data_IF_279641155047
#
_entry.id   IF_279641155047
#
_cell.length_a   1.000
_cell.length_b   1.000
_cell.length_c   1.000
_cell.angle_alpha   90.00
_cell.angle_beta   90.00
_cell.angle_gamma   90.00
#
_symmetry.space_group_name_H-M   'P 1'
#
loop_
_entity.id
_entity.type
_entity.pdbx_description
1 polymer ?
#
# COMPACT_ATOMS: atom_id res chain seq x y z
N UNK A 1 6.88 -18.18 4.32
CA UNK A 1 6.79 -16.98 3.77
C UNK A 1 6.72 -17.15 2.06
N UNK A 2 6.74 -18.27 1.33
CA UNK A 2 5.98 -18.46 0.17
C UNK A 2 4.87 -19.13 0.59
N UNK A 3 3.80 -18.82 0.02
CA UNK A 3 2.30 -19.73 -0.58
C UNK A 3 2.64 -21.29 0.02
N UNK A 4 1.46 -21.84 0.28
CA UNK A 4 1.47 -23.16 -0.22
C UNK A 4 0.79 -23.69 -1.72
N UNK A 5 0.87 -24.17 -2.50
CA UNK A 5 0.77 -24.71 -3.80
C UNK A 5 -0.61 -24.31 -4.14
N UNK A 6 -0.66 -23.37 -5.30
CA UNK A 6 -1.89 -23.07 -6.05
C UNK A 6 -1.46 -22.47 -7.10
N UNK A 7 -2.25 -22.60 -8.48
CA UNK A 7 -1.93 -22.13 -9.85
C UNK A 7 -1.69 -21.10 -10.30
N UNK A 8 -2.75 -20.05 -9.71
CA UNK A 8 -2.16 -18.91 -9.68
C UNK A 8 -3.98 -17.56 -8.87
N UNK A 9 -3.38 -16.70 -8.33
CA UNK A 9 -3.77 -15.41 -8.03
C UNK A 9 -5.77 -15.45 -8.40
N UNK A 10 -5.88 -16.05 -9.04
CA UNK A 10 -6.99 -15.49 -10.18
C UNK A 10 -8.17 -15.57 -9.18
N UNK A 11 -8.55 -16.22 -8.02
CA UNK A 11 -9.44 -16.26 -7.10
C UNK A 11 -9.50 -15.82 -6.15
N UNK A 12 -8.22 -14.64 -6.03
CA UNK A 12 -7.79 -13.47 -5.06
C UNK A 12 -9.11 -12.80 -5.36
N UNK A 13 -9.19 -11.63 -4.38
CA UNK A 13 -9.99 -10.78 -4.73
C UNK A 13 -10.16 -9.62 -3.16
N UNK A 14 -10.52 -8.58 -3.64
CA UNK A 14 -10.00 -7.18 -2.24
C UNK A 14 -8.86 -5.84 -3.43
N UNK A 15 -8.98 -5.16 -2.79
CA UNK A 15 -8.11 -3.90 -3.35
C UNK A 15 -7.08 -4.18 -3.36
N UNK A 16 -6.18 -4.28 -2.34
CA UNK A 16 -4.59 -5.14 -2.54
C UNK A 16 -4.40 -6.79 -2.66
N UNK A 17 -5.13 -6.98 -4.20
CA UNK A 17 -5.59 -7.98 -4.59
C UNK A 17 -4.60 -7.99 -5.76
N UNK A 18 -3.52 -9.08 -6.21
CA UNK A 18 -2.57 -8.83 -7.27
C UNK A 18 -3.57 -8.25 -8.47
N UNK A 19 -3.49 -7.16 -9.74
CA UNK A 19 -3.98 -6.98 -10.38
C UNK A 19 -4.52 -8.39 -12.00
N UNK A 20 -5.23 -7.60 -12.51
CA UNK A 20 -6.14 -9.04 -13.34
C UNK A 20 -5.18 -9.31 -14.20
N UNK A 21 -4.03 -8.37 -14.67
CA UNK A 21 -2.88 -9.37 -15.77
C UNK A 21 -2.08 -9.90 -15.05
N UNK A 22 -1.36 -9.63 -13.40
CA UNK A 22 -1.12 -10.84 -12.87
C UNK A 22 -1.58 -11.84 -12.22
N UNK A 23 -2.60 -11.85 -11.65
CA UNK A 23 -3.38 -12.51 -10.73
C UNK A 23 -3.70 -14.14 -11.61
N UNK A 24 -3.91 -13.80 -12.94
CA UNK A 24 -3.88 -14.98 -13.91
C UNK A 24 -2.90 -15.50 -13.99
N UNK A 25 -1.51 -14.98 -13.93
CA UNK A 25 -0.27 -15.72 -14.42
C UNK A 25 -0.10 -17.17 -13.25
N UNK A 26 0.16 -18.08 -14.58
CA UNK A 26 0.16 -19.50 -13.61
C UNK A 26 1.72 -19.64 -12.42
N UNK A 27 1.57 -19.87 -11.91
CA UNK A 27 2.74 -19.91 -10.35
C UNK A 27 4.02 -21.43 -11.10
N UNK A 28 4.88 -20.51 -10.10
CA UNK A 28 5.83 -22.08 -10.67
C UNK A 28 6.11 -22.12 -9.20
N UNK A 29 6.32 -23.32 -9.41
CA UNK A 29 6.46 -24.52 -7.97
C UNK A 29 7.95 -24.20 -7.57
N UNK A 30 8.14 -24.45 -6.38
CA UNK A 30 9.29 -23.65 -5.52
C UNK A 30 10.37 -22.59 -6.21
N UNK A 31 9.33 -21.43 -6.89
CA UNK A 31 9.45 -20.00 -7.01
C UNK A 31 8.76 -19.11 -6.70
N UNK A 32 7.70 -19.24 -7.35
CA UNK A 32 6.13 -18.13 -6.71
C UNK A 32 5.81 -18.81 -5.27
N UNK A 33 5.94 -20.47 -5.06
CA UNK A 33 4.64 -20.70 -4.37
C UNK A 33 5.43 -22.09 -4.27
N UNK A 34 5.07 -23.09 -2.65
CA UNK A 34 5.94 -23.83 -2.30
C UNK A 34 5.33 -25.19 -3.25
N UNK A 35 6.16 -26.29 -3.40
CA UNK A 35 5.50 -27.76 -4.31
C UNK A 35 4.52 -28.13 -3.81
N UNK A 36 3.86 -29.03 -4.61
CA UNK A 36 2.46 -29.14 -4.24
C UNK A 36 2.75 -30.79 -3.20
N UNK A 37 3.66 -31.48 -2.91
CA UNK A 37 4.43 -32.21 -2.25
C UNK A 37 4.71 -31.70 -0.90
N UNK A 38 5.11 -30.58 -0.80
CA UNK A 38 5.70 -29.79 0.50
C UNK A 38 4.17 -29.63 1.07
N UNK A 39 3.57 -28.62 0.17
CA UNK A 39 2.44 -28.37 0.66
C UNK A 39 1.39 -28.94 1.66
N UNK A 40 1.19 -30.40 0.63
CA UNK A 40 0.32 -31.31 1.21
C UNK A 40 1.05 -32.21 2.40
N UNK A 41 2.45 -32.65 2.63
CA UNK A 41 3.07 -32.45 3.99
C UNK A 41 3.15 -31.75 4.87
N UNK A 42 3.14 -30.38 4.70
CA UNK A 42 2.80 -29.21 5.57
C UNK A 42 1.48 -29.04 6.72
N UNK A 43 0.28 -29.70 5.56
CA UNK A 43 -1.10 -29.37 5.67
C UNK A 43 -1.52 -30.67 6.61
N UNK A 44 -0.85 -31.74 6.36
CA UNK A 44 -0.83 -33.41 6.96
C UNK A 44 -0.18 -32.94 8.40
N UNK A 45 1.37 -32.67 8.50
CA UNK A 45 1.77 -32.79 9.94
C UNK A 45 1.58 -31.90 10.55
N UNK A 46 0.78 -30.40 10.53
CA UNK A 46 0.42 -29.42 11.44
C UNK A 46 -0.91 -29.29 11.59
N UNK A 47 -1.75 -30.26 10.66
CA UNK A 47 -3.18 -29.48 10.49
C UNK A 47 -3.59 -28.18 10.85
N UNK A 48 -2.91 -27.36 10.30
CA UNK A 48 -2.96 -25.48 10.41
C UNK A 48 -4.74 -24.85 11.07
N UNK A 49 -4.82 -24.27 11.99
CA UNK A 49 -6.02 -23.47 12.07
C UNK A 49 -6.13 -22.25 11.16
N UNK A 50 -5.06 -21.63 10.91
CA UNK A 50 -4.44 -20.22 9.74
C UNK A 50 -3.44 -20.47 9.08
N UNK A 51 -3.02 -20.32 8.02
CA UNK A 51 -1.81 -20.19 7.56
C UNK A 51 -1.58 -18.67 7.22
N UNK A 52 -0.22 -18.43 7.41
CA UNK A 52 -0.21 -17.46 6.93
C UNK A 52 1.44 -17.10 5.96
N UNK A 53 1.09 -16.64 5.06
CA UNK A 53 2.23 -16.46 3.31
C UNK A 53 2.62 -14.79 2.97
N UNK A 54 3.27 -14.61 2.13
CA UNK A 54 3.17 -13.62 1.17
C UNK A 54 3.76 -13.98 0.10
N UNK A 55 5.29 -13.15 0.01
CA UNK A 55 5.86 -13.53 -1.10
C UNK A 55 5.58 -13.11 -2.57
N UNK A 56 4.38 -13.37 -3.02
CA UNK A 56 3.42 -12.46 -4.03
C UNK A 56 3.60 -11.09 -3.60
N UNK A 57 3.90 -10.29 -2.98
CA UNK A 57 3.70 -8.90 -2.68
C UNK A 57 2.23 -8.45 -2.28
N UNK A 58 1.51 -9.12 -3.03
CA UNK A 58 -0.49 -8.92 -2.93
C UNK A 58 -1.23 -10.08 -1.75
N UNK A 59 -2.43 -9.42 -1.29
CA UNK A 59 -3.10 -10.00 -0.78
C UNK A 59 -4.05 -11.15 -1.52
N UNK A 60 -4.09 -12.38 -0.92
CA UNK A 60 -4.87 -13.61 -0.99
C UNK A 60 -5.54 -13.87 0.22
N UNK A 61 -6.67 -14.95 -0.38
CA UNK A 61 -6.96 -15.65 0.69
C UNK A 61 -7.57 -16.75 0.18
N UNK A 62 -7.25 -18.08 0.58
CA UNK A 62 -7.30 -19.61 0.00
C UNK A 62 -7.81 -20.21 0.53
N UNK A 63 -8.70 -21.14 0.91
CA UNK A 63 -9.13 -22.01 1.45
C UNK A 63 -8.56 -23.48 1.09
N UNK A 64 -7.12 -24.34 1.56
CA UNK A 64 -6.78 -25.44 1.08
C UNK A 64 -7.76 -26.73 1.55
N UNK A 65 -8.46 -27.67 0.70
CA UNK A 65 -8.95 -28.35 0.51
C UNK A 65 -10.39 -28.17 1.54
N UNK A 66 -10.99 -27.09 1.63
CA UNK A 66 -12.24 -26.81 2.00
C UNK A 66 -11.79 -26.67 3.50
N UNK A 67 -10.41 -26.08 4.38
CA UNK A 67 -10.59 -26.86 5.61
C UNK A 67 -9.54 -25.57 6.08
N UNK A 68 -8.30 -25.15 5.10
CA UNK A 68 -7.19 -24.78 5.99
C UNK A 68 -6.76 -23.34 5.08
N UNK A 69 -7.40 -22.35 6.19
CA UNK A 69 -7.55 -20.69 5.60
C UNK A 69 -5.88 -20.49 5.18
N UNK A 70 -5.65 -20.29 4.05
CA UNK A 70 -4.39 -19.13 4.22
C UNK A 70 -4.58 -17.93 3.84
N UNK A 71 -3.87 -16.70 4.63
CA UNK A 71 -3.93 -15.29 3.98
C UNK A 71 -2.56 -15.35 3.40
N UNK A 72 -2.22 -14.42 2.00
CA UNK A 72 -1.19 -14.49 1.90
C UNK A 72 -1.26 -12.49 2.39
N UNK A 73 -0.02 -12.03 3.14
CA UNK A 73 -0.06 -10.89 3.40
C UNK A 73 0.69 -10.09 2.48
N UNK A 74 0.52 -8.71 2.15
CA UNK A 74 0.91 -8.10 1.11
C UNK A 74 2.16 -7.42 1.49
N UNK A 75 2.66 -6.37 0.37
CA UNK A 75 4.41 -5.78 1.00
C UNK A 75 2.94 -4.65 1.63
N UNK A 76 3.75 -4.36 3.18
CA UNK A 76 3.47 -3.10 4.06
C UNK A 76 3.68 -1.83 2.99
N UNK A 77 4.75 -1.49 2.70
CA UNK A 77 5.50 -0.43 1.76
C UNK A 77 5.11 -0.41 0.03
N UNK A 78 5.03 1.20 -0.21
CA UNK A 78 5.01 1.30 -1.92
C UNK A 78 5.71 0.81 -2.64
N UNK A 79 6.75 -0.42 -2.38
CA UNK A 79 7.61 -0.57 -3.34
C UNK A 79 7.56 -1.16 -4.70
N UNK A 80 5.87 -2.08 -3.99
CA UNK A 80 5.80 -3.28 -4.99
C UNK A 80 3.81 -2.97 -4.97
N UNK A 81 3.61 -2.46 -4.48
CA UNK A 81 1.89 -1.68 -4.66
C UNK A 81 1.26 -0.56 -4.31
N UNK A 82 0.50 0.20 -5.22
CA UNK A 82 0.00 1.49 -4.89
C UNK A 82 -0.63 1.12 -3.65
N UNK A 83 -1.07 0.17 -3.49
CA UNK A 83 -2.23 0.31 -2.07
C UNK A 83 -1.91 -0.48 -1.10
N UNK A 84 -0.66 -0.46 -0.24
CA UNK A 84 -0.02 -1.54 0.82
C UNK A 84 -1.31 -1.46 2.12
N UNK A 85 -1.17 -2.70 2.20
CA UNK A 85 -1.84 -2.85 3.77
C UNK A 85 -1.10 -4.20 4.63
N UNK A 86 -1.75 -3.98 5.86
CA UNK A 86 -1.48 -5.20 6.95
C UNK A 86 -2.30 -5.94 7.45
N UNK A 87 -2.12 -6.66 8.15
CA UNK A 87 -2.69 -7.77 9.22
C UNK A 87 -2.57 -7.57 10.41
N UNK A 88 -3.51 -6.99 11.18
CA UNK A 88 -3.67 -7.21 12.55
C UNK A 88 -4.25 -8.69 13.28
N UNK A 89 -3.51 -9.12 13.87
CA UNK A 89 -3.68 -10.72 14.47
C UNK A 89 -3.99 -10.92 15.82
N UNK A 90 -5.16 -10.75 16.46
CA UNK A 90 -5.27 -11.31 17.58
C UNK A 90 -5.14 -12.89 18.15
N UNK A 91 -4.44 -13.63 18.99
CA UNK A 91 -4.21 -15.22 18.53
C UNK A 91 -5.01 -15.58 20.64
N UNK A 92 -5.24 -17.10 20.22
CA UNK A 92 -5.73 -17.27 21.31
C UNK A 92 -5.64 -19.39 20.79
N UNK A 93 -5.57 -20.22 22.01
CA UNK A 93 -5.53 -21.67 21.77
C UNK A 93 -6.15 -21.78 21.32
N UNK A 94 -7.59 -21.77 21.06
CA UNK A 94 -8.94 -22.13 20.25
C UNK A 94 -9.18 -21.80 19.42
N UNK A 95 -9.21 -20.01 19.20
CA UNK A 95 -9.74 -19.27 17.79
C UNK A 95 -8.19 -18.11 17.52
N UNK A 96 -8.88 -17.49 16.43
CA UNK A 96 -7.48 -16.65 16.27
C UNK A 96 -8.70 -14.96 15.22
N UNK A 97 -8.45 -14.03 15.52
CA UNK A 97 -9.60 -12.53 14.82
C UNK A 97 -8.30 -12.01 14.47
N UNK A 98 -8.46 -12.03 13.20
CA UNK A 98 -7.73 -11.09 11.59
C UNK A 98 -8.86 -9.97 11.20
N UNK A 99 -8.03 -8.35 11.44
CA UNK A 99 -8.23 -7.26 10.70
C UNK A 99 -7.28 -6.66 9.98
N UNK A 100 -7.81 -6.33 8.55
CA UNK A 100 -6.83 -5.98 7.68
C UNK A 100 -6.96 -4.49 7.48
N UNK A 101 -5.79 -4.09 7.57
CA UNK A 101 -5.62 -2.11 7.85
C UNK A 101 -5.29 -1.92 6.45
N UNK A 102 -5.87 -1.15 5.56
CA UNK A 102 -5.12 -0.33 4.43
C UNK A 102 -4.54 1.16 4.98
N UNK A 103 -2.62 1.23 4.41
CA UNK A 103 -2.65 2.76 3.97
C UNK A 103 -2.52 3.01 3.25
N UNK A 104 -2.40 4.82 3.00
CA UNK A 104 -2.62 5.61 2.18
C UNK A 104 -2.12 5.15 0.71
N UNK A 105 -2.44 5.50 -0.39
CA UNK A 105 -1.77 5.04 -1.33
C UNK A 105 -0.77 5.74 -1.85
N UNK A 106 0.21 5.18 -2.86
CA UNK A 106 1.52 6.30 -2.50
C UNK A 106 1.24 7.47 -3.55
N UNK A 107 0.26 7.00 -4.47
CA UNK A 107 -0.60 8.33 -5.59
C UNK A 107 -1.31 9.25 -5.27
N UNK A 108 -2.11 8.93 -4.13
CA UNK A 108 -2.11 9.91 -2.96
C UNK A 108 -1.72 10.87 -2.22
N UNK A 109 -0.53 9.85 -1.89
CA UNK A 109 0.59 10.88 -0.77
C UNK A 109 1.69 11.92 -1.57
N UNK A 110 1.59 10.96 -3.24
CA UNK A 110 2.32 11.91 -3.67
C UNK A 110 1.57 13.47 -4.60
N UNK A 111 0.46 12.97 -4.60
CA UNK A 111 -0.60 14.24 -5.12
C UNK A 111 -0.70 15.09 -3.89
N UNK A 112 -0.52 14.66 -2.57
CA UNK A 112 -0.73 15.64 -1.52
C UNK A 112 0.11 16.74 -1.47
N UNK A 113 1.69 15.60 -1.72
CA UNK A 113 3.07 16.54 -1.53
C UNK A 113 2.94 17.53 -2.76
N UNK A 114 2.92 17.02 -3.97
CA UNK A 114 2.60 18.14 -4.96
C UNK A 114 1.89 19.18 -5.16
N UNK A 115 0.75 18.33 -4.46
CA UNK A 115 -0.51 20.04 -4.33
C UNK A 115 -0.07 21.17 -3.11
N UNK A 116 0.69 20.60 -2.01
CA UNK A 116 0.75 21.32 -1.16
C UNK A 116 2.30 22.57 -1.30
N UNK A 117 2.97 21.03 -2.08
CA UNK A 117 4.52 22.32 -2.43
C UNK A 117 3.88 23.51 -3.26
N UNK A 118 2.81 23.40 -4.44
CA UNK A 118 2.42 24.40 -5.43
C UNK A 118 1.82 25.51 -4.49
N UNK A 119 0.93 25.05 -3.35
CA UNK A 119 -0.23 26.02 -2.95
C UNK A 119 1.46 26.38 -1.93
N UNK A 120 2.11 26.49 -1.27
CA UNK A 120 3.46 26.87 -1.11
C UNK A 120 4.12 28.07 -1.67
N UNK A 121 4.23 27.47 -2.96
CA UNK A 121 4.95 28.35 -3.94
C UNK A 121 3.94 29.61 -4.12
N UNK A 122 3.03 29.15 -4.71
CA UNK A 122 1.96 30.00 -5.31
C UNK A 122 1.44 30.91 -3.84
N UNK A 123 2.09 31.05 -2.73
CA UNK A 123 1.90 32.10 -1.10
C UNK A 123 2.88 32.55 -1.35
N UNK A 124 3.84 32.25 -1.49
CA UNK A 124 5.25 33.00 -1.40
C UNK A 124 5.40 33.76 -2.34
N UNK A 125 5.12 33.48 -3.79
CA UNK A 125 4.71 34.52 -4.72
C UNK A 125 3.65 35.69 -4.51
N UNK A 126 2.81 35.09 -4.42
CA UNK A 126 1.86 36.31 -3.72
C UNK A 126 2.32 37.46 -2.40
N UNK A 127 3.34 36.73 -1.45
CA UNK A 127 3.71 37.91 -0.59
C UNK A 127 4.97 38.46 -1.13
N UNK A 128 5.60 37.43 -1.69
CA UNK A 128 6.58 38.61 -2.65
C UNK A 128 6.28 39.93 -3.63
N UNK A 129 5.00 39.47 -4.03
CA UNK A 129 3.91 40.72 -4.88
C UNK A 129 3.74 41.42 -3.81
N UNK A 130 2.71 41.38 -3.24
CA UNK A 130 2.46 41.97 -1.78
C UNK A 130 2.97 43.37 -1.58
N UNK A 131 4.82 42.44 -1.28
CA UNK A 131 5.43 43.22 -0.40
C UNK A 131 6.21 44.01 -1.17
N UNK A 132 6.56 43.73 -2.51
CA UNK A 132 6.92 44.67 -3.39
C UNK A 132 5.67 45.92 -3.99
N UNK A 133 4.86 45.53 -3.60
CA UNK A 133 3.46 46.72 -3.81
C UNK A 133 3.29 47.77 -2.57
N UNK A 134 3.88 47.24 -1.79
CA UNK A 134 4.00 48.02 -0.84
C UNK A 134 5.71 49.15 -0.53
N UNK A 135 6.57 48.27 -0.92
CA UNK A 135 7.45 49.24 -1.19
C UNK A 135 7.47 50.25 -2.26
N UNK A 136 6.96 49.71 -2.68
CA UNK A 136 6.52 50.47 -4.52
C UNK A 136 5.45 51.96 -3.99
N UNK A 137 4.30 51.20 -3.06
CA UNK A 137 3.93 52.82 -2.67
C UNK A 137 4.18 53.67 -1.73
N UNK A 138 4.74 52.81 -0.68
CA UNK A 138 5.56 53.88 0.43
C UNK A 138 6.77 54.92 -0.35
N UNK A 139 7.52 54.49 -1.06
CA UNK A 139 8.60 55.30 -2.19
C UNK A 139 7.98 56.44 -3.00
N UNK A 140 6.37 55.85 -3.22
CA UNK A 140 5.82 57.45 -4.02
C UNK A 140 5.80 58.21 -3.40
N UNK A 141 4.58 57.70 -1.76
CA UNK A 141 4.57 58.59 -0.74
C UNK A 141 5.95 59.39 -0.82
N UNK A 142 7.31 58.65 -0.22
CA UNK A 142 8.30 59.50 0.12
C UNK A 142 8.61 60.35 -0.93
N UNK A 143 8.73 60.32 -2.28
CA UNK A 143 9.01 61.07 -3.16
C UNK A 143 7.77 61.85 -3.65
N UNK A 144 6.71 62.55 -3.53
CA UNK A 144 5.94 63.49 -2.70
C UNK A 144 5.96 64.09 -2.16
N UNK A 145 6.56 63.75 -0.80
CA UNK A 145 7.29 64.42 -0.14
C UNK A 145 8.53 65.52 -0.07
N UNK A 146 9.22 65.46 -0.75
CA UNK A 146 10.75 66.07 -1.63
C UNK A 146 10.15 66.90 -2.34
N UNK A 147 9.04 66.98 -3.14
CA UNK A 147 8.85 67.99 -3.80
C UNK A 147 7.63 69.28 -3.49
N UNK A 148 8.27 69.53 -2.03
CA UNK A 148 7.97 71.40 -1.55
C UNK A 148 9.08 71.44 -1.22
#
# INVERSE_FOLDING_TARGET
HYPLYRISDANCTGQDAAPPEQRHLQFKEQYDVLSQEASHKLLWWFQPRLILSGHTHSACEVLHGNKYLEISVPSFNWRNLNNPSFILGTFSSTDFRLSKCFLPEESSVVAIYCASGMAAALLVLLHFHLFRGSLQFSSLLMGKHKSL
#
